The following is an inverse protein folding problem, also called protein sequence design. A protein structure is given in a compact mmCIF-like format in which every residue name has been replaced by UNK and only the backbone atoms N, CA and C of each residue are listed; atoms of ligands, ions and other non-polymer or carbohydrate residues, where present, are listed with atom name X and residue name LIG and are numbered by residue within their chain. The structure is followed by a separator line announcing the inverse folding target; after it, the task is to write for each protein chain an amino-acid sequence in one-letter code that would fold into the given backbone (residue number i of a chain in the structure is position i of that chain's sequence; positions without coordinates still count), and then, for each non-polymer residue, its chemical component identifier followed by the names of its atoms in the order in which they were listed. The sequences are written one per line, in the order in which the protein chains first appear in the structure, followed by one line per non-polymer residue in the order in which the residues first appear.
data_IF_385154339837
#
_entry.id   IF_385154339837
#
_cell.length_a   1.000
_cell.length_b   1.000
_cell.length_c   1.000
_cell.angle_alpha   90.00
_cell.angle_beta   90.00
_cell.angle_gamma   90.00
#
_symmetry.space_group_name_H-M   'P 1'
#
loop_
_entity.id
_entity.type
_entity.pdbx_description
1 polymer ?
#
# COMPACT_ATOMS: atom_id res chain seq x y z
N UNK A 1 -1.53 -18.17 -20.32
CA UNK A 1 -0.69 -18.10 -19.12
C UNK A 1 -1.12 -17.65 -17.98
N UNK A 2 -2.46 -17.06 -18.21
CA UNK A 2 -3.24 -16.25 -16.79
C UNK A 2 -3.75 -16.98 -15.90
N UNK A 3 -3.72 -18.33 -15.57
CA UNK A 3 -4.35 -18.76 -14.61
C UNK A 3 -2.81 -19.58 -13.56
N UNK A 4 -2.06 -19.11 -14.16
CA UNK A 4 -0.58 -19.14 -13.12
C UNK A 4 -0.24 -18.76 -12.30
N UNK A 5 -0.62 -17.51 -13.26
CA UNK A 5 -0.08 -16.12 -11.87
C UNK A 5 -1.47 -15.88 -11.26
N UNK A 6 -2.34 -16.16 -11.51
CA UNK A 6 -3.91 -16.41 -10.49
C UNK A 6 -3.65 -17.01 -9.12
N UNK A 7 -2.66 -18.35 -9.61
CA UNK A 7 -3.38 -19.36 -8.47
C UNK A 7 -1.60 -18.67 -7.80
N UNK A 8 -0.63 -18.08 -8.12
CA UNK A 8 0.66 -17.24 -7.49
C UNK A 8 0.21 -16.21 -6.37
N UNK A 9 -0.82 -15.31 -7.13
CA UNK A 9 -1.85 -14.41 -6.37
C UNK A 9 -2.43 -14.81 -5.48
N UNK A 10 -3.44 -15.74 -5.54
CA UNK A 10 -4.26 -16.29 -4.18
C UNK A 10 -3.02 -17.15 -3.42
N UNK A 11 -1.98 -17.49 -3.37
CA UNK A 11 -1.47 -18.00 -2.50
C UNK A 11 -0.38 -16.46 -1.56
N UNK A 12 -0.39 -15.92 -2.51
CA UNK A 12 0.15 -14.95 -2.20
C UNK A 12 -0.39 -14.17 -1.12
N UNK A 13 -1.78 -13.66 -1.16
CA UNK A 13 -2.52 -13.39 -0.28
C UNK A 13 -3.10 -14.46 0.77
N UNK A 14 -3.34 -15.82 0.37
CA UNK A 14 -3.19 -16.84 1.76
C UNK A 14 -2.06 -16.72 2.74
N UNK A 15 -0.72 -16.43 1.70
CA UNK A 15 0.38 -16.52 2.59
C UNK A 15 0.30 -15.09 3.61
N UNK A 16 -0.14 -13.80 2.61
CA UNK A 16 0.25 -12.65 3.71
C UNK A 16 -1.13 -12.43 5.24
N UNK A 17 -2.42 -13.24 4.63
CA UNK A 17 -3.40 -13.58 5.60
C UNK A 17 -3.04 -14.43 6.49
N UNK A 18 -1.91 -15.32 6.47
CA UNK A 18 -1.49 -16.18 7.32
C UNK A 18 -0.33 -15.16 8.54
N UNK A 19 0.48 -14.25 7.92
CA UNK A 19 1.21 -13.83 8.55
C UNK A 19 1.66 -11.96 8.54
N UNK A 20 0.16 -11.76 8.11
CA UNK A 20 -0.07 -10.40 8.10
C UNK A 20 0.74 -9.95 9.73
N UNK A 21 1.28 -8.65 9.81
CA UNK A 21 2.20 -8.11 10.44
C UNK A 21 1.19 -6.59 11.17
N UNK A 22 1.16 -6.72 12.60
CA UNK A 22 0.24 -5.57 13.21
C UNK A 22 -1.48 -5.14 12.64
N UNK A 23 -1.30 -3.77 13.02
CA UNK A 23 -2.56 -3.40 11.99
C UNK A 23 -1.83 -2.28 11.00
N UNK A 24 -2.08 -2.47 9.44
CA UNK A 24 -2.18 -1.74 8.32
C UNK A 24 -3.20 -1.52 8.04
N UNK A 25 -3.43 -0.15 7.05
CA UNK A 25 -4.44 0.49 6.71
C UNK A 25 -3.93 1.68 5.85
N UNK A 26 -4.41 1.83 4.77
CA UNK A 26 -4.79 3.25 3.66
C UNK A 26 -6.12 3.41 4.07
N UNK A 27 -5.95 5.06 4.12
CA UNK A 27 -6.39 5.96 4.86
C UNK A 27 -6.02 6.82 3.47
N UNK A 28 -7.74 6.89 2.82
CA UNK A 28 -8.18 7.57 1.53
C UNK A 28 -9.18 8.55 2.10
N UNK A 29 -8.88 9.82 1.76
CA UNK A 29 -9.75 11.12 2.02
C UNK A 29 -10.08 11.82 0.98
N UNK A 30 -11.89 11.40 0.27
CA UNK A 30 -12.29 11.53 -0.65
C UNK A 30 -12.87 12.90 -0.03
N UNK A 31 -12.90 14.23 -0.89
CA UNK A 31 -13.83 15.61 -0.48
C UNK A 31 -14.54 15.32 -1.63
N UNK A 32 -15.70 15.50 -1.53
CA UNK A 32 -17.38 15.48 -2.10
C UNK A 32 -17.58 17.37 -1.62
N UNK A 33 -17.98 17.93 -2.97
CA UNK A 33 -18.13 19.44 -2.81
C UNK A 33 -19.65 19.05 -2.24
N UNK A 34 -20.20 19.90 -1.24
CA UNK A 34 -21.34 20.06 -1.16
C UNK A 34 -22.71 20.55 -1.97
N UNK A 35 -23.81 19.80 -1.48
CA UNK A 35 -24.42 20.08 -2.74
C UNK A 35 -25.21 21.37 -2.93
N UNK A 36 -24.88 22.39 -2.77
CA UNK A 36 -24.39 24.05 -2.63
C UNK A 36 -23.55 24.51 -3.00
N UNK A 37 -23.27 25.69 -3.49
CA UNK A 37 -21.92 26.05 -3.85
C UNK A 37 -20.97 26.40 -2.82
N UNK A 38 -21.72 27.15 -1.39
CA UNK A 38 -21.62 27.44 0.09
C UNK A 38 -21.41 26.57 1.23
N UNK A 39 -22.12 25.46 0.85
CA UNK A 39 -22.16 24.23 2.03
C UNK A 39 -20.57 23.63 1.70
N UNK A 40 -20.15 23.16 3.22
CA UNK A 40 -18.65 22.90 3.86
C UNK A 40 -18.61 21.22 3.02
N UNK A 41 -17.51 20.77 2.25
CA UNK A 41 -17.14 20.39 1.53
C UNK A 41 -17.27 18.70 2.53
N UNK A 42 -18.09 17.47 2.25
CA UNK A 42 -18.28 16.50 2.87
C UNK A 42 -16.91 15.45 2.65
N UNK A 43 -16.22 15.69 3.67
CA UNK A 43 -14.37 14.98 4.04
C UNK A 43 -15.02 13.67 4.40
N UNK A 44 -14.83 12.60 3.94
CA UNK A 44 -15.35 11.21 4.28
C UNK A 44 -13.73 10.51 3.97
N UNK A 45 -13.42 9.94 5.32
CA UNK A 45 -12.18 9.08 4.98
C UNK A 45 -12.68 7.45 5.28
N UNK A 46 -12.09 6.85 4.16
CA UNK A 46 -12.20 5.42 4.20
C UNK A 46 -10.84 5.06 4.81
N UNK A 47 -10.89 3.74 5.60
CA UNK A 47 -9.91 2.95 5.81
C UNK A 47 -9.97 1.44 5.28
N UNK A 48 -8.99 1.74 4.66
CA UNK A 48 -8.98 0.12 4.10
C UNK A 48 -7.95 -0.33 4.68
N UNK A 49 -8.10 -1.54 5.45
CA UNK A 49 -7.70 -2.53 5.98
C UNK A 49 -6.68 -3.39 5.22
N UNK A 50 -5.64 -3.24 5.14
CA UNK A 50 -4.12 -4.19 4.20
C UNK A 50 -3.80 -5.15 5.10
N UNK A 51 -3.21 -6.27 4.26
CA UNK A 51 -3.16 -7.60 4.96
C UNK A 51 -1.36 -7.47 4.19
N UNK A 52 -0.64 -7.56 5.55
CA UNK A 52 1.06 -6.67 5.40
C UNK A 52 1.93 -7.33 6.00
N UNK A 53 3.40 -7.39 5.09
CA UNK A 53 4.41 -7.51 6.15
C UNK A 53 5.33 -6.64 6.02
N UNK A 54 6.02 -6.28 7.04
CA UNK A 54 7.07 -4.69 7.12
C UNK A 54 7.95 -5.28 7.53
N UNK A 55 9.17 -4.57 7.25
CA UNK A 55 10.63 -5.14 6.87
C UNK A 55 11.22 -3.46 7.33
N UNK A 56 12.80 -3.68 7.36
CA UNK A 56 13.02 -2.55 7.11
C UNK A 56 13.48 -2.31 5.45
N UNK A 57 13.90 -1.31 4.74
CA UNK A 57 14.04 -1.18 3.47
C UNK A 57 15.61 -2.35 3.02
N UNK A 58 14.88 -2.70 1.97
CA UNK A 58 16.36 -3.81 1.32
C UNK A 58 17.65 -2.52 1.14
N UNK A 59 18.67 -3.17 1.34
CA UNK A 59 19.80 -1.80 0.33
C UNK A 59 19.61 -1.91 -0.97
N UNK A 60 18.81 -2.74 -1.51
CA UNK A 60 18.98 -2.17 -3.08
C UNK A 60 18.12 -1.21 -3.22
N UNK A 61 16.90 -0.90 -2.70
CA UNK A 61 16.69 -0.01 -2.85
C UNK A 61 17.12 1.13 -2.75
N UNK A 62 17.96 1.28 -1.69
CA UNK A 62 18.83 2.51 -0.75
C UNK A 62 19.19 3.50 -2.53
N UNK A 63 19.11 4.47 -2.75
CA UNK A 63 19.88 5.57 -3.55
C UNK A 63 20.17 6.82 -2.87
N UNK A 64 20.28 6.53 -1.68
CA UNK A 64 20.49 8.00 -0.49
C UNK A 64 20.46 9.58 -0.68
N UNK A 65 19.22 9.45 -1.69
CA UNK A 65 18.30 10.67 -2.16
C UNK A 65 16.48 10.64 -1.94
N UNK A 66 15.80 9.77 -2.73
CA UNK A 66 14.68 9.37 -2.36
C UNK A 66 14.29 8.54 -1.59
N UNK A 67 15.29 6.94 -1.48
CA UNK A 67 14.96 6.06 -0.90
C UNK A 67 15.86 6.04 0.03
N UNK A 68 15.78 6.10 1.67
CA UNK A 68 16.86 6.55 2.61
C UNK A 68 17.05 4.98 3.44
N UNK A 69 17.55 4.58 4.41
CA UNK A 69 18.42 3.24 4.73
C UNK A 69 17.07 3.84 6.11
N UNK A 70 16.26 4.33 6.65
CA UNK A 70 16.10 4.81 7.39
C UNK A 70 14.23 4.03 6.88
N UNK A 71 14.41 4.24 5.63
CA UNK A 71 12.78 4.12 4.93
C UNK A 71 12.47 2.83 5.39
N UNK A 72 10.52 2.33 5.42
CA UNK A 72 10.58 0.80 5.48
C UNK A 72 9.74 0.58 4.28
N UNK A 73 10.44 -0.81 4.48
CA UNK A 73 9.25 -1.60 2.99
C UNK A 73 8.18 -2.56 3.42
N UNK A 74 7.26 -2.84 2.93
CA UNK A 74 6.22 -3.57 2.98
C UNK A 74 5.54 -4.39 1.91
N UNK A 75 5.50 -5.50 1.74
CA UNK A 75 4.81 -6.47 1.14
C UNK A 75 2.87 -6.69 1.41
N UNK A 76 2.61 -6.00 0.04
CA UNK A 76 0.97 -6.47 0.60
C UNK A 76 0.20 -6.97 -0.74
N UNK A 77 -0.91 -7.73 -0.20
CA UNK A 77 -1.64 -7.78 -1.17
C UNK A 77 -2.34 -7.38 -2.25
N UNK A 78 -2.79 -7.89 -3.22
CA UNK A 78 -3.39 -7.15 -4.67
C UNK A 78 -4.67 -7.16 -4.08
N UNK A 79 -4.88 -6.23 -4.29
CA UNK A 79 -6.08 -5.39 -3.79
C UNK A 79 -6.41 -4.48 -5.03
N UNK A 80 -8.10 -3.81 -4.89
CA UNK A 80 -8.28 -3.40 -6.07
C UNK A 80 -8.24 -1.97 -6.04
N UNK A 81 -7.62 -1.27 -5.06
CA UNK A 81 -7.41 -0.27 -4.89
C UNK A 81 -5.89 0.42 -5.57
N UNK A 82 -6.35 1.46 -6.85
CA UNK A 82 -4.93 2.33 -6.81
C UNK A 82 -4.27 3.14 -6.09
N UNK A 83 -3.13 2.26 -6.05
CA UNK A 83 -2.51 2.98 -4.84
C UNK A 83 -1.25 3.84 -5.50
N UNK A 84 -1.11 5.36 -4.86
CA UNK A 84 0.01 5.41 -5.90
C UNK A 84 0.96 6.48 -4.66
N UNK A 85 2.11 6.67 -5.20
CA UNK A 85 3.21 7.88 -4.32
C UNK A 85 2.59 8.76 -3.79
N UNK A 86 2.73 9.32 -2.32
CA UNK A 86 2.08 10.58 -1.73
C UNK A 86 0.60 9.79 -1.05
N UNK A 87 0.19 8.30 -1.20
CA UNK A 87 -1.10 8.24 -0.32
C UNK A 87 -0.14 7.62 0.51
N UNK A 88 -1.27 8.08 2.23
CA UNK A 88 -0.75 7.84 3.48
C UNK A 88 -1.53 6.53 3.84
N UNK A 89 -0.92 5.55 4.41
CA UNK A 89 -0.92 4.78 5.20
C UNK A 89 -0.66 4.26 6.60
N UNK A 90 -1.52 4.02 7.42
CA UNK A 90 -1.19 3.77 8.85
C UNK A 90 -0.34 2.45 8.77
N UNK A 91 0.48 2.54 9.64
CA UNK A 91 1.28 1.10 10.30
C UNK A 91 0.88 1.35 11.98
N UNK A 92 0.62 0.44 12.30
CA UNK A 92 0.26 0.22 13.72
C UNK A 92 -0.66 1.27 14.43
N UNK A 93 -1.38 2.09 14.06
CA UNK A 93 -1.80 3.51 14.06
C UNK A 93 -0.74 4.65 13.92
N UNK A 94 0.21 4.58 13.25
CA UNK A 94 1.09 5.80 13.02
C UNK A 94 1.14 5.91 11.49
N UNK A 95 0.32 6.93 10.90
CA UNK A 95 0.76 7.56 9.47
C UNK A 95 1.88 7.48 8.98
N UNK A 96 1.95 6.92 8.10
CA UNK A 96 3.83 7.07 7.09
C UNK A 96 3.16 7.31 5.47
N UNK A 97 4.13 7.56 5.10
CA UNK A 97 3.74 7.84 3.46
C UNK A 97 4.62 7.65 2.66
N UNK A 98 3.77 6.74 1.27
CA UNK A 98 4.25 6.13 0.47
C UNK A 98 5.18 7.19 -0.84
N UNK A 99 6.58 6.39 -0.83
CA UNK A 99 7.55 6.71 -1.21
C UNK A 99 7.70 6.18 -2.93
N UNK A 100 7.05 4.97 -2.80
CA UNK A 100 7.36 4.57 -4.02
C UNK A 100 6.10 2.93 -4.01
N UNK A 101 5.82 2.67 -5.06
CA UNK A 101 5.10 1.70 -5.62
C UNK A 101 5.78 0.49 -6.74
N UNK A 102 6.26 -0.63 -5.83
CA UNK A 102 6.48 -1.50 -6.98
C UNK A 102 6.22 -3.08 -7.12
N UNK A 103 5.53 -3.21 -8.47
CA UNK A 103 4.52 -4.41 -8.45
C UNK A 103 5.58 -5.35 -8.75
N UNK A 104 4.75 -6.29 -8.23
CA UNK A 104 5.36 -8.10 -8.39
C UNK A 104 4.76 -8.93 -8.69
N UNK A 105 4.83 -9.18 -10.33
CA UNK A 105 5.50 -9.04 -11.03
C UNK A 105 5.17 -7.80 -11.74
N UNK A 106 6.59 -6.91 -12.28
CA UNK A 106 6.35 -6.20 -12.49
C UNK A 106 5.72 -5.10 -13.83
N UNK A 107 5.03 -6.15 -14.62
CA UNK A 107 4.40 -6.46 -15.76
C UNK A 107 3.24 -7.87 -15.73
N UNK A 108 2.04 -7.70 -16.38
CA UNK A 108 1.03 -9.11 -16.53
C UNK A 108 0.41 -9.15 -14.78
N UNK A 109 0.02 -9.84 -14.62
CA UNK A 109 -0.93 -10.24 -13.12
C UNK A 109 0.05 -9.79 -11.97
N UNK A 110 -0.18 -8.98 -11.55
CA UNK A 110 0.83 -8.74 -10.51
C UNK A 110 -0.18 -9.48 -9.30
N UNK A 111 0.92 -10.41 -8.28
CA UNK A 111 1.06 -11.10 -7.46
C UNK A 111 1.27 -10.64 -5.89
N UNK A 112 1.71 -9.35 -6.01
CA UNK A 112 1.95 -8.65 -4.70
C UNK A 112 2.46 -7.15 -5.14
N UNK A 113 1.83 -6.01 -4.26
CA UNK A 113 2.43 -4.90 -3.76
C UNK A 113 3.76 -4.89 -3.20
N UNK A 114 4.69 -4.29 -3.69
CA UNK A 114 5.62 -4.09 -2.45
C UNK A 114 5.86 -2.38 -2.27
N UNK A 115 5.21 -2.05 -1.29
CA UNK A 115 5.49 -0.53 -0.98
C UNK A 115 6.63 -0.36 -0.12
N UNK A 116 7.52 0.82 -0.56
CA UNK A 116 8.37 2.20 0.45
C UNK A 116 7.29 2.81 1.04
N UNK A 117 7.47 3.13 2.29
CA UNK A 117 7.09 3.83 2.89
C UNK A 117 8.06 4.73 4.05
N UNK A 118 7.49 5.61 4.16
CA UNK A 118 8.97 6.78 5.55
C UNK A 118 7.25 6.93 6.37
N UNK A 119 8.37 7.23 7.90
CA UNK A 119 7.23 8.01 8.63
C UNK A 119 7.33 9.35 8.86
#
# INVERSE_FOLDING_TARGET
MAGFYERLQSTATGLLTKFNQGSVAALRTTSLPGPNPYDPPVVTTEIITLKAAVSGVSKEYVDGNRVLSTDLQMIVEVDDHSFLPGDIISIDGKPVTMVRHIKIPAAGITVANKFIVRS
#
